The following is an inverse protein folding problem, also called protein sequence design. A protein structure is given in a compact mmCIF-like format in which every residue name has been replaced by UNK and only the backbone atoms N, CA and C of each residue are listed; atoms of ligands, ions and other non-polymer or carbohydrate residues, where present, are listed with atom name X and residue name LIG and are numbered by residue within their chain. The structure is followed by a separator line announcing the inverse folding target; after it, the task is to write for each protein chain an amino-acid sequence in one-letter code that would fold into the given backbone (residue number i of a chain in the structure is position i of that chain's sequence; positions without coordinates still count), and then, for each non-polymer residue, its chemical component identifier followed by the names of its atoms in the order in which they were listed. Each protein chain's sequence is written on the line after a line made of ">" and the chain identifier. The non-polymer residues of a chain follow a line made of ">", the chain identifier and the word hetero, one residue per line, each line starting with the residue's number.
data_IF_479644017025
#
_entry.id   IF_479644017025
#
_cell.length_a   1.000
_cell.length_b   1.000
_cell.length_c   1.000
_cell.angle_alpha   90.00
_cell.angle_beta   90.00
_cell.angle_gamma   90.00
#
_symmetry.space_group_name_H-M   'P 1'
#
loop_
_entity.id
_entity.type
_entity.pdbx_description
1 polymer ?
#
# COMPACT_ATOMS: atom_id res chain seq x y z
N UNK A 1 45.14 -25.23 4.07
CA UNK A 1 43.64 -25.19 3.70
C UNK A 1 42.57 -25.66 4.69
N UNK A 2 43.24 -27.13 5.15
CA UNK A 2 42.15 -27.65 6.19
C UNK A 2 41.71 -27.51 7.51
N UNK A 3 42.74 -26.12 8.11
CA UNK A 3 42.08 -26.05 9.21
C UNK A 3 41.35 -25.14 9.32
N UNK A 4 40.69 -24.10 8.38
CA UNK A 4 39.61 -22.76 8.08
C UNK A 4 38.41 -23.77 8.00
N UNK A 5 38.16 -25.14 7.34
CA UNK A 5 36.89 -25.50 6.96
C UNK A 5 36.34 -25.99 8.96
N UNK A 6 37.14 -26.66 9.58
CA UNK A 6 36.88 -27.13 10.66
C UNK A 6 36.23 -25.88 11.61
N UNK A 7 37.08 -24.56 11.74
CA UNK A 7 36.68 -23.42 12.48
C UNK A 7 35.61 -23.23 12.40
N UNK A 8 34.47 -23.31 11.12
CA UNK A 8 33.83 -23.03 10.11
C UNK A 8 32.69 -23.72 11.24
N UNK A 9 32.26 -24.98 10.65
CA UNK A 9 31.70 -25.99 11.68
C UNK A 9 31.56 -25.80 12.85
N UNK A 10 32.68 -25.84 13.72
CA UNK A 10 32.72 -25.69 14.93
C UNK A 10 31.26 -24.35 15.29
N UNK A 11 31.85 -23.19 14.51
CA UNK A 11 31.24 -22.04 15.01
C UNK A 11 29.63 -22.50 14.74
N UNK A 12 28.93 -22.63 13.51
CA UNK A 12 28.11 -22.82 13.34
C UNK A 12 27.13 -24.04 14.32
N UNK A 13 27.87 -24.93 14.86
CA UNK A 13 27.60 -25.86 15.35
C UNK A 13 26.91 -25.29 17.33
N UNK A 14 27.87 -24.51 17.56
CA UNK A 14 27.66 -23.81 18.54
C UNK A 14 26.00 -22.82 18.57
N UNK A 15 25.94 -22.09 17.32
CA UNK A 15 24.79 -21.31 17.21
C UNK A 15 23.60 -21.75 17.18
N UNK A 16 23.63 -23.59 16.64
CA UNK A 16 22.14 -23.59 16.43
C UNK A 16 21.84 -24.94 17.24
N UNK A 17 22.26 -25.15 18.11
CA UNK A 17 21.60 -26.00 19.09
C UNK A 17 21.51 -27.60 18.64
N UNK A 18 21.83 -27.51 17.23
CA UNK A 18 20.91 -29.11 16.85
C UNK A 18 21.63 -29.65 16.28
N UNK A 19 21.34 -31.02 17.03
CA UNK A 19 21.35 -32.34 16.69
C UNK A 19 22.13 -32.78 15.28
N UNK A 20 21.31 -32.84 14.00
CA UNK A 20 20.72 -33.66 12.90
C UNK A 20 21.39 -32.22 11.82
N UNK A 21 22.10 -31.35 11.81
CA UNK A 21 23.15 -31.08 10.06
C UNK A 21 23.55 -32.17 10.02
N UNK A 22 22.64 -33.03 9.42
CA UNK A 22 23.65 -34.33 8.10
C UNK A 22 23.40 -34.00 7.33
N UNK A 23 24.42 -34.08 6.54
CA UNK A 23 24.77 -33.43 5.12
C UNK A 23 23.73 -34.07 4.02
N UNK A 24 23.11 -33.70 3.20
CA UNK A 24 22.66 -34.57 1.48
C UNK A 24 23.68 -33.68 0.81
N UNK A 25 24.67 -34.64 0.32
CA UNK A 25 25.24 -33.71 -1.05
C UNK A 25 24.37 -34.08 -2.21
N UNK A 26 24.38 -33.50 -2.97
CA UNK A 26 23.72 -33.39 -4.39
C UNK A 26 25.07 -33.25 -5.19
N UNK A 27 25.26 -33.69 -6.43
CA UNK A 27 26.00 -33.78 -7.08
C UNK A 27 26.63 -32.56 -8.59
N UNK A 28 25.94 -31.26 -7.71
CA UNK A 28 26.26 -30.06 -8.41
C UNK A 28 26.87 -29.16 -7.37
N UNK A 29 26.98 -29.39 -6.18
CA UNK A 29 27.63 -28.49 -5.19
C UNK A 29 27.13 -26.73 -4.99
N UNK A 30 25.70 -27.14 -4.52
CA UNK A 30 25.38 -25.93 -4.54
C UNK A 30 24.49 -26.33 -3.34
N UNK A 31 24.83 -26.02 -2.52
CA UNK A 31 24.29 -25.55 -0.91
C UNK A 31 22.95 -24.84 -1.09
N UNK A 32 21.75 -25.95 -1.09
CA UNK A 32 20.61 -25.80 -1.23
C UNK A 32 19.98 -25.42 -0.06
N UNK A 33 19.67 -23.91 0.38
CA UNK A 33 18.72 -23.65 1.27
C UNK A 33 17.26 -23.31 1.23
N UNK A 34 17.08 -24.14 -0.20
CA UNK A 34 15.67 -23.98 -0.86
C UNK A 34 14.02 -25.16 0.58
N UNK A 35 15.10 -25.79 0.70
CA UNK A 35 13.92 -27.17 0.92
C UNK A 35 13.03 -26.66 2.41
N UNK A 36 13.72 -25.65 3.18
CA UNK A 36 13.02 -25.05 4.67
C UNK A 36 12.04 -23.66 3.93
N UNK A 37 12.62 -23.52 2.85
CA UNK A 37 11.68 -22.42 2.53
C UNK A 37 10.05 -23.00 1.37
N UNK A 38 10.62 -23.95 1.18
CA UNK A 38 9.58 -24.50 0.66
C UNK A 38 8.26 -25.21 1.13
N UNK A 39 8.70 -25.60 2.46
CA UNK A 39 8.40 -26.35 3.58
C UNK A 39 7.43 -25.47 4.60
N UNK A 40 7.84 -23.93 4.42
CA UNK A 40 7.50 -23.07 5.77
C UNK A 40 6.56 -22.33 4.67
N UNK A 41 6.28 -21.81 3.55
CA UNK A 41 5.24 -21.50 2.51
C UNK A 41 3.97 -22.42 2.49
N UNK A 42 4.16 -23.72 2.74
CA UNK A 42 2.86 -24.61 2.52
C UNK A 42 2.10 -24.37 3.54
N UNK A 43 2.04 -24.15 4.45
CA UNK A 43 1.26 -24.33 5.85
C UNK A 43 0.83 -23.02 6.45
N UNK A 44 1.23 -21.93 5.78
CA UNK A 44 1.33 -20.30 6.73
C UNK A 44 -0.59 -19.71 6.46
N UNK A 45 -1.21 -19.86 7.43
CA UNK A 45 -1.99 -19.13 7.79
C UNK A 45 -1.84 -17.56 7.90
N UNK A 46 -3.30 -16.92 6.82
CA UNK A 46 -2.80 -15.79 6.83
C UNK A 46 -2.54 -14.99 7.78
N UNK A 47 -1.95 -14.11 7.98
CA UNK A 47 -1.22 -13.42 9.40
C UNK A 47 -2.90 -12.32 9.43
N UNK A 48 -3.05 -11.56 8.20
CA UNK A 48 -4.08 -10.54 8.02
C UNK A 48 -5.09 -11.47 9.20
N UNK A 49 -5.84 -12.28 8.57
CA UNK A 49 -6.93 -13.12 8.99
C UNK A 49 -7.00 -12.98 10.26
N UNK A 50 -5.79 -13.64 10.78
CA UNK A 50 -5.17 -14.05 12.79
C UNK A 50 -5.69 -12.59 13.40
N UNK A 51 -5.17 -11.58 12.99
CA UNK A 51 -4.82 -10.17 13.86
C UNK A 51 -5.63 -9.71 13.68
N UNK A 52 -6.67 -9.90 12.65
CA UNK A 52 -7.75 -9.03 12.95
C UNK A 52 -9.03 -9.81 13.09
N UNK A 53 -9.38 -9.99 14.03
CA UNK A 53 -10.90 -10.75 14.24
C UNK A 53 -11.89 -9.65 14.38
N UNK A 54 -12.63 -9.69 13.70
CA UNK A 54 -13.39 -8.03 13.06
C UNK A 54 -14.96 -8.53 13.18
N UNK A 55 -15.04 -7.34 14.10
CA UNK A 55 -16.37 -6.97 14.70
C UNK A 55 -16.82 -5.80 13.96
N UNK A 56 -17.87 -5.88 13.29
CA UNK A 56 -18.77 -4.46 12.88
C UNK A 56 -18.94 -3.41 14.01
N UNK A 57 -18.02 -2.55 14.24
CA UNK A 57 -18.63 -1.54 15.39
C UNK A 57 -19.37 -0.43 15.09
N UNK A 58 -19.95 -0.47 13.72
CA UNK A 58 -20.83 0.94 13.15
C UNK A 58 -20.17 1.45 12.76
N UNK A 59 -19.46 2.29 12.91
CA UNK A 59 -18.87 3.68 12.41
C UNK A 59 -17.43 3.77 13.32
N UNK A 60 -16.79 3.89 12.17
CA UNK A 60 -15.16 4.39 12.83
C UNK A 60 -14.55 6.09 12.91
N UNK A 61 -13.89 6.63 13.50
CA UNK A 61 -13.33 7.90 13.24
C UNK A 61 -11.97 7.81 12.53
N UNK A 62 -11.63 8.79 12.19
CA UNK A 62 -10.19 8.60 11.21
C UNK A 62 -9.16 8.36 11.93
N UNK A 63 -9.44 8.57 13.19
CA UNK A 63 -7.85 8.41 13.75
C UNK A 63 -8.11 6.66 13.89
N UNK A 64 -8.96 6.44 14.11
CA UNK A 64 -9.40 4.73 14.16
C UNK A 64 -8.64 3.93 12.93
N UNK A 65 -9.19 4.28 11.78
CA UNK A 65 -8.93 4.37 10.79
C UNK A 65 -7.25 4.10 10.61
N UNK A 66 -6.92 5.20 10.93
CA UNK A 66 -5.26 5.51 10.43
C UNK A 66 -4.37 4.99 11.30
N UNK A 67 -5.57 4.15 12.65
CA UNK A 67 -4.63 3.44 13.49
C UNK A 67 -4.90 1.95 13.47
N UNK A 68 -5.81 1.37 12.31
CA UNK A 68 -6.15 0.12 11.87
C UNK A 68 -5.49 0.05 10.82
N UNK A 69 -5.21 1.26 9.69
CA UNK A 69 -4.66 1.07 8.23
C UNK A 69 -2.74 0.73 8.77
N UNK A 70 -2.29 1.41 9.88
CA UNK A 70 -1.25 0.87 10.26
C UNK A 70 -0.66 0.15 11.13
N UNK A 71 -2.13 -0.88 12.20
CA UNK A 71 -0.94 -1.87 12.17
C UNK A 71 -1.24 -3.03 11.38
N UNK A 72 -1.88 -2.70 9.89
CA UNK A 72 -1.83 -3.66 9.09
C UNK A 72 -0.54 -3.66 7.91
N UNK A 73 -0.18 -2.22 7.51
CA UNK A 73 1.72 -2.00 7.56
C UNK A 73 2.30 -2.79 8.23
N UNK A 74 2.30 -1.96 9.67
CA UNK A 74 3.48 -3.19 10.61
C UNK A 74 3.34 -4.44 10.68
N UNK A 75 2.22 -5.21 10.38
CA UNK A 75 1.99 -6.72 10.08
C UNK A 75 2.41 -6.85 8.89
N UNK A 76 2.37 -6.36 7.61
CA UNK A 76 2.78 -6.83 6.51
C UNK A 76 4.49 -6.20 6.69
N UNK A 77 4.98 -4.85 6.92
CA UNK A 77 6.38 -5.18 6.65
C UNK A 77 7.09 -5.70 8.02
N UNK A 78 6.54 -6.31 8.92
CA UNK A 78 7.35 -7.15 10.08
C UNK A 78 7.33 -8.70 9.17
N UNK A 79 6.70 -8.89 8.31
CA UNK A 79 6.51 -10.10 7.51
C UNK A 79 7.23 -10.15 6.23
N UNK A 80 7.41 -8.71 5.78
CA UNK A 80 8.10 -8.79 4.30
C UNK A 80 9.00 -9.81 3.71
N UNK A 81 9.80 -9.90 4.58
CA UNK A 81 10.61 -11.04 4.24
C UNK A 81 10.23 -12.38 3.94
N UNK A 82 9.19 -12.97 3.92
CA UNK A 82 8.17 -13.94 3.48
C UNK A 82 7.41 -13.64 2.52
N UNK A 83 6.76 -12.43 2.41
CA UNK A 83 5.32 -12.04 1.63
C UNK A 83 6.06 -11.49 0.48
N UNK A 84 7.43 -11.41 0.49
CA UNK A 84 8.02 -11.09 -1.33
C UNK A 84 8.31 -12.01 -1.46
N UNK A 85 8.62 -12.21 -2.69
CA UNK A 85 9.28 -13.49 -4.00
C UNK A 85 10.61 -12.84 -3.69
N UNK A 86 10.82 -10.94 -3.56
CA UNK A 86 11.95 -10.40 -4.03
C UNK A 86 13.07 -10.60 -2.55
N UNK A 87 14.21 -11.39 -2.58
CA UNK A 87 14.97 -10.85 -1.38
C UNK A 87 15.24 -9.80 -0.73
N UNK A 88 15.04 -8.76 -1.59
CA UNK A 88 15.76 -7.05 -1.38
C UNK A 88 14.30 -6.42 -1.22
N UNK A 89 13.01 -6.33 -0.72
CA UNK A 89 12.37 -5.25 -0.13
C UNK A 89 13.12 -4.36 0.36
N UNK A 90 13.53 -3.07 -0.55
CA UNK A 90 14.17 -1.82 0.22
C UNK A 90 13.62 -1.16 0.84
N UNK A 91 12.86 -0.94 0.39
CA UNK A 91 12.07 0.00 0.39
C UNK A 91 10.07 0.24 0.98
N UNK A 92 9.65 0.29 2.22
CA UNK A 92 8.35 0.32 3.00
C UNK A 92 7.45 0.42 2.27
N UNK A 93 7.36 1.21 1.13
CA UNK A 93 6.26 1.58 0.00
C UNK A 93 6.00 -0.15 -0.64
N UNK A 94 6.92 -0.47 -1.24
CA UNK A 94 6.82 -1.92 -2.02
C UNK A 94 5.97 -2.72 -1.28
N UNK A 95 5.77 -3.07 -0.10
CA UNK A 95 5.36 -4.30 0.88
C UNK A 95 4.07 -3.58 0.68
N UNK A 96 3.22 -1.96 0.63
CA UNK A 96 2.40 -1.83 0.86
C UNK A 96 1.12 -1.87 -0.55
N UNK A 97 1.48 -2.90 -1.57
CA UNK A 97 1.02 -3.28 -2.34
C UNK A 97 -0.36 -3.83 -1.46
N UNK A 98 -1.60 -3.25 -2.39
CA UNK A 98 -2.77 -4.04 -1.47
C UNK A 98 -3.37 -5.34 -2.03
N UNK A 99 -2.68 -6.08 -2.80
CA UNK A 99 -2.31 -7.63 -3.28
C UNK A 99 -1.95 -8.14 -2.67
N UNK A 100 -1.17 -7.72 -2.18
CA UNK A 100 0.00 -8.33 -1.12
C UNK A 100 -0.99 -8.10 0.31
N UNK A 101 -1.73 -7.72 0.80
CA UNK A 101 -2.26 -7.46 2.14
C UNK A 101 -3.96 -8.44 1.55
N UNK A 102 -4.42 -8.13 0.63
CA UNK A 102 -5.95 -8.64 0.46
C UNK A 102 -5.45 -10.36 0.51
N UNK A 103 -4.90 -10.85 -0.74
CA UNK A 103 -3.74 -12.49 -0.40
C UNK A 103 -3.98 -12.77 1.14
N UNK A 104 -3.12 -11.77 2.01
CA UNK A 104 -2.65 -12.02 3.85
C UNK A 104 -3.76 -12.20 4.35
N UNK A 105 -5.10 -11.13 3.62
CA UNK A 105 -6.75 -11.81 4.36
C UNK A 105 -7.16 -12.71 3.81
N UNK A 106 -6.84 -13.76 3.51
CA UNK A 106 -7.21 -14.65 2.87
C UNK A 106 -8.36 -14.69 1.34
N UNK A 107 -8.00 -13.75 0.96
CA UNK A 107 -9.00 -13.57 -0.54
C UNK A 107 -8.13 -13.42 -1.48
N UNK A 108 -8.66 -14.28 -2.95
CA UNK A 108 -8.03 -14.55 -4.47
C UNK A 108 -8.38 -12.95 -4.72
N UNK A 109 -7.05 -12.45 -5.30
CA UNK A 109 -6.73 -11.13 -5.74
C UNK A 109 -7.04 -11.46 -7.74
N UNK A 110 -7.98 -11.12 -8.00
CA UNK A 110 -8.26 -11.57 -9.83
C UNK A 110 -8.27 -9.85 -10.45
N UNK A 111 -8.05 -9.73 -11.53
CA UNK A 111 -7.48 -8.34 -12.60
C UNK A 111 -8.54 -9.19 -13.43
N UNK A 112 -9.59 -8.30 -14.28
CA UNK A 112 -10.38 -8.59 -15.29
C UNK A 112 -10.63 -7.44 -16.12
N UNK A 113 -10.96 -8.14 -17.32
CA UNK A 113 -11.01 -7.40 -18.17
C UNK A 113 -12.25 -5.99 -18.43
N UNK A 114 -13.05 -6.32 -17.74
CA UNK A 114 -14.15 -5.46 -17.46
C UNK A 114 -14.93 -6.80 -16.40
N UNK A 115 -15.56 -5.57 -15.60
CA UNK A 115 -16.26 -5.85 -14.30
C UNK A 115 -18.10 -5.61 -14.74
N UNK A 116 -18.20 -5.49 -15.95
CA UNK A 116 -19.63 -4.86 -16.58
C UNK A 116 -19.74 -3.59 -16.04
N UNK A 117 -21.19 -3.48 -17.01
CA UNK A 117 -21.51 -2.05 -16.89
C UNK A 117 -23.06 -1.69 -16.38
N UNK A 118 -23.34 -0.88 -15.04
CA UNK A 118 -24.59 -0.63 -15.16
C UNK A 118 -25.03 0.90 -15.71
N UNK A 119 -26.47 0.83 -15.51
CA UNK A 119 -26.96 2.97 -15.71
C UNK A 119 -27.90 3.25 -14.75
N UNK A 120 -27.07 4.29 -14.35
CA UNK A 120 -27.54 4.98 -13.27
C UNK A 120 -27.71 6.86 -13.54
N UNK A 121 -28.87 6.82 -13.76
CA UNK A 121 -29.44 8.50 -14.15
C UNK A 121 -29.54 8.72 -15.30
N UNK A 122 -29.57 7.58 -16.62
CA UNK A 122 -29.34 7.92 -17.75
C UNK A 122 -27.49 7.65 -18.05
N UNK A 123 -26.95 7.57 -17.77
CA UNK A 123 -25.01 7.39 -17.88
C UNK A 123 -24.96 6.29 -17.35
N UNK A 124 -24.05 5.73 -18.56
CA UNK A 124 -22.91 3.94 -18.21
C UNK A 124 -22.04 3.78 -17.17
N UNK A 125 -22.10 3.22 -16.55
CA UNK A 125 -21.07 3.22 -15.14
C UNK A 125 -19.98 2.27 -15.52
N UNK A 126 -18.86 1.50 -15.52
CA UNK A 126 -18.25 0.89 -15.59
C UNK A 126 -17.76 0.52 -13.48
N UNK A 127 -17.75 -0.82 -13.52
CA UNK A 127 -17.52 -1.32 -12.23
C UNK A 127 -16.20 -1.44 -11.88
N UNK A 128 -15.50 -0.57 -10.89
CA UNK A 128 -14.10 -0.34 -10.73
C UNK A 128 -13.69 -1.54 -9.70
N UNK A 129 -14.18 -2.00 -9.06
CA UNK A 129 -13.92 -2.96 -8.15
C UNK A 129 -15.31 -4.30 -7.47
N UNK A 130 -15.02 -5.55 -7.03
CA UNK A 130 -15.92 -6.05 -6.95
C UNK A 130 -15.43 -6.94 -5.69
N UNK A 131 -16.38 -7.36 -4.16
CA UNK A 131 -15.63 -7.75 -3.08
C UNK A 131 -16.56 -9.13 -3.09
N UNK A 132 -16.32 -10.14 -3.23
CA UNK A 132 -17.46 -11.53 -2.66
C UNK A 132 -16.59 -12.40 -2.06
N UNK A 133 -17.17 -12.08 -0.59
CA UNK A 133 -17.16 -12.69 0.72
C UNK A 133 -17.55 -14.26 0.98
N UNK A 134 -18.42 -14.40 0.01
CA UNK A 134 -18.66 -15.88 0.34
C UNK A 134 -17.58 -16.72 -0.26
N UNK A 135 -17.03 -16.12 -1.78
CA UNK A 135 -16.13 -17.20 -2.28
C UNK A 135 -14.41 -16.51 -2.03
N UNK A 136 -14.30 -15.49 -0.59
CA UNK A 136 -13.06 -14.59 -0.67
C UNK A 136 -12.62 -14.25 -1.72
N UNK A 137 -13.01 -13.73 -2.57
CA UNK A 137 -12.44 -13.13 -3.95
C UNK A 137 -13.12 -11.59 -3.74
N UNK A 138 -11.76 -10.71 -4.17
CA UNK A 138 -11.71 -9.72 -4.71
C UNK A 138 -11.12 -9.34 -5.99
N UNK A 139 -11.90 -8.86 -7.13
CA UNK A 139 -11.74 -8.41 -8.60
C UNK A 139 -11.82 -7.34 -8.74
N UNK A 140 -10.66 -6.56 -9.73
CA UNK A 140 -11.06 -5.27 -10.27
C UNK A 140 -10.89 -5.23 -11.54
N UNK A 141 -11.41 -4.26 -12.42
CA UNK A 141 -11.67 -4.00 -13.69
C UNK A 141 -10.08 -3.03 -14.01
N UNK A 142 -9.14 -3.80 -15.10
CA UNK A 142 -8.60 -2.99 -16.05
C UNK A 142 -8.86 -2.27 -16.61
N UNK A 143 -9.56 -1.89 -17.43
CA UNK A 143 -10.38 -0.77 -17.98
C UNK A 143 -9.50 0.76 -17.33
N UNK A 144 -9.60 0.46 -16.13
CA UNK A 144 -9.04 2.09 -15.28
C UNK A 144 -7.61 2.05 -15.35
N UNK A 145 -7.50 3.02 -14.87
CA UNK A 145 -5.69 3.65 -14.90
C UNK A 145 -4.90 2.98 -13.73
N UNK A 146 -3.57 2.64 -13.62
CA UNK A 146 -2.99 1.73 -12.78
C UNK A 146 -3.13 2.35 -11.22
N UNK A 147 -3.25 3.66 -11.05
CA UNK A 147 -3.63 4.68 -9.91
C UNK A 147 -4.79 4.38 -9.55
N UNK A 148 -5.58 4.13 -10.36
CA UNK A 148 -7.28 4.25 -10.36
C UNK A 148 -7.52 2.62 -9.70
N UNK A 149 -6.82 1.82 -9.94
CA UNK A 149 -6.35 0.10 -10.09
C UNK A 149 -6.25 -0.07 -8.15
N UNK A 150 -4.61 1.31 -8.11
CA UNK A 150 -4.13 0.44 -6.93
C UNK A 150 -5.09 1.20 -5.41
N UNK A 151 -5.97 2.34 -5.73
CA UNK A 151 -6.90 2.92 -4.95
C UNK A 151 -7.91 2.15 -5.04
N UNK A 152 -8.52 1.54 -5.94
CA UNK A 152 -9.61 0.80 -5.25
C UNK A 152 -9.77 -0.21 -4.94
N UNK A 153 -8.21 -0.99 -4.77
CA UNK A 153 -7.56 -2.62 -4.58
C UNK A 153 -7.78 -1.71 -2.86
N UNK A 154 -7.37 -0.97 -2.47
CA UNK A 154 -6.93 -0.56 -1.35
C UNK A 154 -8.85 -0.25 -0.46
N UNK A 155 -9.33 0.37 -1.20
CA UNK A 155 -10.58 0.88 -0.66
C UNK A 155 -11.70 -0.73 -0.73
N UNK A 156 -11.31 -1.60 -1.50
CA UNK A 156 -12.16 -2.97 -1.61
C UNK A 156 -11.11 -4.00 0.37
N UNK A 157 -10.23 -3.93 0.08
CA UNK A 157 -9.44 -3.89 1.20
C UNK A 157 -9.80 -3.30 2.48
N UNK A 158 -10.14 -2.11 2.31
CA UNK A 158 -10.85 -1.34 3.78
C UNK A 158 -12.07 -2.20 3.79
N UNK A 159 -12.98 -2.33 3.08
CA UNK A 159 -13.96 -2.87 3.50
C UNK A 159 -14.34 -4.17 3.93
N UNK A 160 -13.57 -4.67 3.46
CA UNK A 160 -12.67 -6.48 4.14
C UNK A 160 -12.48 -5.93 5.57
N UNK A 161 -11.83 -5.10 6.05
CA UNK A 161 -10.88 -4.58 7.02
C UNK A 161 -12.14 -4.05 8.19
N UNK A 162 -12.88 -3.21 7.55
CA UNK A 162 -13.50 -2.61 8.42
C UNK A 162 -14.81 -2.20 8.38
N UNK A 163 -15.53 -3.22 8.01
CA UNK A 163 -17.09 -4.01 7.54
C UNK A 163 -17.36 -5.38 7.27
N UNK A 164 -16.86 -6.41 8.22
CA UNK A 164 -16.57 -7.65 7.47
C UNK A 164 -18.60 -7.98 7.52
N UNK A 165 -18.86 -8.79 6.43
CA UNK A 165 -20.19 -9.23 6.28
C UNK A 165 -20.75 -8.80 5.22
N UNK A 166 -20.47 -7.25 4.79
CA UNK A 166 -21.22 -6.94 3.41
C UNK A 166 -20.57 -7.78 2.55
N UNK A 167 -21.85 -8.98 2.12
CA UNK A 167 -21.86 -10.21 1.23
C UNK A 167 -21.49 -9.71 -0.45
N UNK A 168 -21.74 -8.58 -0.75
CA UNK A 168 -21.58 -7.83 -2.14
C UNK A 168 -21.35 -6.77 -2.43
N UNK A 169 -20.19 -5.84 -2.56
CA UNK A 169 -19.96 -4.35 -2.99
C UNK A 169 -19.29 -4.11 -4.18
N UNK A 170 -19.90 -3.35 -4.77
CA UNK A 170 -19.71 -2.97 -6.19
C UNK A 170 -18.98 -1.33 -6.03
N UNK A 171 -18.13 -1.54 -6.42
CA UNK A 171 -17.21 0.02 -6.29
C UNK A 171 -17.73 0.88 -7.39
N UNK A 172 -17.95 2.11 -6.94
CA UNK A 172 -18.62 3.40 -8.53
C UNK A 172 -17.48 4.05 -8.47
N UNK A 173 -17.77 4.48 -10.08
CA UNK A 173 -16.32 5.83 -10.61
C UNK A 173 -16.75 6.94 -9.32
N UNK A 174 -16.07 7.43 -8.91
CA UNK A 174 -15.88 9.31 -8.58
C UNK A 174 -16.52 10.08 -9.15
N UNK A 175 -17.91 10.20 -9.81
CA UNK A 175 -18.55 11.37 -10.76
C UNK A 175 -19.16 11.78 -10.36
N UNK A 176 -18.83 13.11 -9.48
CA UNK A 176 -19.18 14.36 -9.29
C UNK A 176 -20.72 14.54 -8.51
N UNK A 177 -21.48 13.66 -8.19
CA UNK A 177 -22.81 13.93 -7.85
C UNK A 177 -23.14 13.29 -6.48
N UNK A 178 -23.54 14.39 -5.92
CA UNK A 178 -23.21 13.96 -4.10
C UNK A 178 -24.62 13.60 -3.83
N UNK A 179 -25.08 12.24 -3.85
CA UNK A 179 -25.42 11.64 -2.64
C UNK A 179 -25.03 11.45 -1.80
N UNK A 180 -25.06 11.35 -0.73
CA UNK A 180 -24.33 11.47 0.76
C UNK A 180 -23.63 9.93 0.46
N UNK A 181 -22.27 9.78 0.31
CA UNK A 181 -21.65 8.79 0.30
C UNK A 181 -22.00 7.88 1.67
N UNK A 182 -22.41 6.30 1.59
CA UNK A 182 -22.47 6.18 3.21
C UNK A 182 -21.29 6.40 4.26
N UNK A 183 -21.70 6.00 5.39
CA UNK A 183 -20.48 6.22 6.06
C UNK A 183 -19.56 5.00 6.07
N UNK A 184 -19.53 3.68 5.43
CA UNK A 184 -18.76 2.81 4.99
C UNK A 184 -18.30 2.95 3.84
N UNK A 185 -18.79 3.64 2.69
CA UNK A 185 -17.66 4.11 1.94
C UNK A 185 -16.24 4.91 2.17
N UNK A 186 -17.04 5.73 3.02
CA UNK A 186 -16.51 7.07 3.35
C UNK A 186 -15.27 6.91 3.85
N UNK A 187 -15.28 5.51 5.26
CA UNK A 187 -14.87 4.54 6.06
C UNK A 187 -13.02 4.06 4.73
N UNK A 188 -13.49 3.49 3.73
CA UNK A 188 -13.08 2.54 3.34
C UNK A 188 -12.42 3.28 2.09
N UNK A 189 -12.38 4.91 1.81
CA UNK A 189 -11.60 5.72 1.42
C UNK A 189 -10.68 6.09 2.30
N UNK A 190 -10.53 6.44 3.39
CA UNK A 190 -10.09 6.82 4.29
C UNK A 190 -9.04 5.79 4.63
N UNK A 191 -9.45 4.91 4.67
CA UNK A 191 -8.51 3.43 5.17
C UNK A 191 -7.13 2.80 3.86
N UNK A 192 -8.19 3.38 2.51
CA UNK A 192 -7.24 3.53 1.38
C UNK A 192 -6.03 4.93 1.43
N UNK A 193 -6.37 5.71 1.73
CA UNK A 193 -5.94 7.26 1.90
C UNK A 193 -4.41 6.79 2.83
N UNK A 194 -4.75 6.32 4.28
CA UNK A 194 -4.02 5.96 5.15
C UNK A 194 -2.97 4.48 5.09
N UNK A 195 -3.70 3.58 4.46
CA UNK A 195 -2.70 2.73 3.53
C UNK A 195 -1.66 2.55 2.70
N UNK A 196 -1.82 3.59 1.29
CA UNK A 196 -1.24 3.72 0.46
C UNK A 196 -0.56 4.98 0.85
N UNK A 197 -0.90 5.95 2.05
CA UNK A 197 -0.32 7.17 2.02
C UNK A 197 -0.15 6.90 3.26
N UNK A 198 1.04 6.39 4.31
CA UNK A 198 1.29 6.24 5.65
C UNK A 198 1.89 7.44 5.91
N UNK A 199 1.40 8.55 7.06
CA UNK A 199 1.79 9.44 7.41
C UNK A 199 3.25 9.41 7.72
N UNK A 200 4.00 8.71 8.42
CA UNK A 200 5.38 8.78 8.53
C UNK A 200 6.07 9.11 7.17
N UNK A 201 6.06 8.21 6.39
CA UNK A 201 6.53 7.81 4.97
C UNK A 201 6.09 9.20 3.84
N UNK A 202 4.70 9.57 3.90
CA UNK A 202 4.56 10.52 2.80
C UNK A 202 5.31 12.21 3.87
N UNK A 203 5.42 12.42 5.17
CA UNK A 203 6.34 13.37 5.46
C UNK A 203 7.97 13.17 5.15
N UNK A 204 8.39 11.87 5.38
CA UNK A 204 10.35 11.77 4.81
C UNK A 204 9.75 11.73 3.26
N UNK A 205 8.86 11.33 2.42
CA UNK A 205 9.11 11.17 1.12
C UNK A 205 9.21 12.93 0.97
N UNK A 206 8.57 13.65 1.68
CA UNK A 206 8.26 15.04 1.37
C UNK A 206 9.36 16.12 1.69
N UNK A 207 9.92 15.47 2.69
CA UNK A 207 11.14 16.30 3.35
C UNK A 207 12.58 15.97 2.45
N UNK A 208 12.52 15.39 1.80
CA UNK A 208 13.32 14.22 1.01
C UNK A 208 13.59 15.19 -0.23
N UNK A 209 12.34 15.47 -0.75
CA UNK A 209 12.33 16.03 -2.00
C UNK A 209 12.26 17.58 -1.83
N UNK A 210 11.76 18.20 -0.87
CA UNK A 210 11.64 19.92 -0.42
C UNK A 210 12.43 20.43 0.35
N UNK A 211 13.22 19.84 1.05
CA UNK A 211 13.88 20.29 1.96
C UNK A 211 13.55 21.23 3.38
N UNK A 212 12.49 20.60 3.36
CA UNK A 212 11.38 21.61 4.00
C UNK A 212 10.32 20.07 5.14
N UNK A 213 9.92 20.35 5.88
CA UNK A 213 8.79 19.43 6.77
C UNK A 213 7.58 19.95 6.64
N UNK A 214 7.74 21.84 6.09
CA UNK A 214 6.45 22.52 5.84
C UNK A 214 6.61 22.93 4.52
N UNK A 215 6.06 23.70 3.72
CA UNK A 215 6.76 24.31 2.34
C UNK A 215 5.43 25.38 2.51
N UNK A 216 6.16 26.64 2.34
CA UNK A 216 5.25 28.23 2.46
C UNK A 216 5.82 28.60 1.15
N UNK A 217 4.63 29.53 0.51
CA UNK A 217 5.11 29.68 -0.82
C UNK A 217 5.74 31.03 -0.46
N UNK A 218 7.02 31.60 -0.87
CA UNK A 218 7.65 32.46 -0.83
C UNK A 218 8.11 32.71 -1.84
N UNK A 219 8.80 34.03 -2.23
CA UNK A 219 9.61 33.98 -3.82
C UNK A 219 10.73 33.14 -3.96
N UNK A 220 11.68 32.43 -2.76
CA UNK A 220 12.77 31.39 -2.95
C UNK A 220 12.07 29.84 -3.22
N UNK A 221 11.56 29.65 -2.86
CA UNK A 221 10.42 28.35 -3.23
C UNK A 221 9.41 28.31 -4.54
N UNK A 222 9.49 29.44 -4.81
CA UNK A 222 8.47 29.95 -6.22
C UNK A 222 9.98 30.03 -7.28
N UNK A 223 11.06 30.42 -6.76
CA UNK A 223 12.34 30.50 -7.72
C UNK A 223 12.78 28.93 -7.90
N UNK A 224 12.55 28.42 -6.45
CA UNK A 224 13.34 26.55 -6.46
C UNK A 224 12.12 25.86 -7.27
N UNK A 225 11.30 25.89 -7.13
CA UNK A 225 9.55 25.32 -8.41
C UNK A 225 10.15 25.63 -9.44
N UNK A 226 10.87 26.63 -10.29
CA UNK A 226 11.29 27.23 -11.78
C UNK A 226 10.16 27.91 -12.00
N UNK A 227 9.20 28.19 -11.30
CA UNK A 227 7.87 28.95 -11.98
C UNK A 227 7.20 30.10 -11.01
N UNK A 228 6.69 31.32 -11.72
CA UNK A 228 6.51 32.16 -11.24
C UNK A 228 4.56 31.41 -10.51
N UNK A 229 4.65 31.16 -9.29
CA UNK A 229 4.07 30.85 -8.61
C UNK A 229 2.93 32.01 -7.80
N UNK A 230 2.03 32.04 -8.34
CA UNK A 230 1.06 32.54 -8.02
C UNK A 230 -0.01 32.07 -7.28
N UNK A 231 -0.26 31.18 -6.09
CA UNK A 231 -1.36 30.42 -5.90
C UNK A 231 -1.97 31.20 -5.10
N UNK A 232 -3.20 31.29 -5.67
CA UNK A 232 -4.75 31.66 -4.33
C UNK A 232 -5.02 30.98 -2.97
N UNK A 233 -5.38 29.39 -3.70
CA UNK A 233 -5.46 28.09 -3.09
C UNK A 233 -4.53 27.06 -2.89
N UNK A 234 -4.79 26.61 -1.33
CA UNK A 234 -3.67 25.56 -1.01
C UNK A 234 -4.06 24.69 -1.99
N UNK A 235 -5.37 24.29 -2.72
CA UNK A 235 -5.03 22.99 -3.55
C UNK A 235 -4.60 23.35 -4.40
N UNK A 236 -4.35 24.43 -5.02
CA UNK A 236 -3.82 24.56 -6.49
C UNK A 236 -1.87 24.01 -6.07
N UNK A 237 -1.33 24.72 -5.03
CA UNK A 237 -0.20 24.06 -4.93
C UNK A 237 -0.18 22.53 -4.31
N UNK A 238 -0.98 22.06 -3.76
CA UNK A 238 -1.09 20.95 -3.15
C UNK A 238 -0.72 20.23 -4.16
N UNK A 239 -2.02 20.24 -5.33
CA UNK A 239 -1.66 19.73 -6.81
C UNK A 239 -0.44 20.09 -7.56
N UNK A 240 0.30 21.11 -7.62
CA UNK A 240 1.48 21.25 -7.87
C UNK A 240 3.00 20.14 -6.93
N UNK A 241 2.67 20.60 -5.91
CA UNK A 241 3.59 19.66 -5.34
C UNK A 241 3.61 18.06 -5.40
N UNK A 242 2.25 17.85 -5.71
CA UNK A 242 2.13 16.05 -5.34
C UNK A 242 2.58 15.81 -6.96
N UNK A 243 2.86 16.56 -7.52
CA UNK A 243 2.93 16.28 -9.54
C UNK A 243 4.56 16.63 -9.75
N UNK A 244 5.04 17.50 -8.90
CA UNK A 244 6.56 17.95 -8.89
C UNK A 244 7.67 16.99 -9.28
N UNK A 245 8.44 17.05 -10.19
CA UNK A 245 9.25 15.90 -10.61
C UNK A 245 10.90 16.46 -10.31
N UNK A 246 11.12 18.25 -9.91
CA UNK A 246 11.95 18.78 -9.43
C UNK A 246 12.13 20.21 -8.62
N UNK A 247 13.14 20.26 -7.27
CA UNK A 247 13.05 21.34 -6.71
C UNK A 247 14.20 21.88 -6.42
N UNK A 248 14.99 23.14 -6.59
CA UNK A 248 16.05 23.53 -5.99
C UNK A 248 17.25 22.86 -7.18
N UNK A 249 16.84 22.94 -7.86
CA UNK A 249 17.95 22.20 -8.92
C UNK A 249 17.96 20.68 -9.04
N UNK A 250 17.33 20.16 -8.14
CA UNK A 250 17.57 18.55 -7.90
C UNK A 250 16.12 17.67 -8.62
N UNK A 251 16.41 16.60 -9.24
CA UNK A 251 15.73 15.99 -9.71
C UNK A 251 14.88 14.64 -8.86
N UNK A 252 13.42 14.19 -9.09
CA UNK A 252 13.20 12.97 -7.90
C UNK A 252 11.68 12.61 -8.73
N UNK A 253 11.51 11.53 -8.08
CA UNK A 253 10.02 10.96 -8.61
C UNK A 253 8.80 11.50 -7.87
N UNK A 254 7.81 12.41 -8.78
CA UNK A 254 7.17 12.87 -7.84
C UNK A 254 6.36 12.30 -6.71
N UNK A 255 5.60 12.82 -5.94
CA UNK A 255 5.46 11.68 -4.63
C UNK A 255 3.92 11.14 -4.74
N UNK A 256 3.40 11.72 -5.94
CA UNK A 256 1.84 10.86 -6.03
C UNK A 256 2.05 9.79 -7.16
N UNK A 257 3.74 9.30 -7.46
CA UNK A 257 4.24 8.66 -8.57
C UNK A 257 4.92 7.36 -7.39
N UNK A 258 5.60 8.05 -6.55
CA UNK A 258 5.98 7.25 -5.46
C UNK A 258 5.21 6.60 -4.75
N UNK A 259 4.00 7.04 -4.52
CA UNK A 259 3.26 6.35 -3.70
C UNK A 259 1.76 5.40 -4.88
N UNK A 260 2.14 5.88 -5.61
CA UNK A 260 1.47 4.85 -6.70
C UNK A 260 -0.38 5.68 -6.82
N UNK A 261 -0.27 6.63 -6.07
CA UNK A 261 -1.61 7.09 -6.41
C UNK A 261 -2.05 8.58 -7.22
N UNK A 262 -2.70 9.32 -7.80
CA UNK A 262 -3.43 10.00 -8.35
C UNK A 262 -2.74 11.39 -8.00
N UNK A 263 -2.39 12.67 -8.53
CA UNK A 263 -1.94 13.82 -8.24
C UNK A 263 -3.03 14.24 -6.97
N UNK A 264 -4.13 14.25 -7.04
CA UNK A 264 -5.30 14.59 -6.70
C UNK A 264 -5.53 13.76 -5.12
N UNK A 265 -5.52 12.62 -5.33
CA UNK A 265 -5.33 12.25 -3.54
C UNK A 265 -3.93 12.46 -2.54
N UNK A 266 -2.49 12.12 -3.34
CA UNK A 266 -1.50 12.57 -2.83
C UNK A 266 -1.51 14.49 -2.59
N UNK A 267 -1.82 15.08 -3.25
CA UNK A 267 -2.65 16.73 -3.00
C UNK A 267 -3.68 16.90 -1.86
N UNK A 268 -4.64 16.04 -1.65
CA UNK A 268 -5.51 15.97 -0.15
C UNK A 268 -4.78 15.49 1.16
N UNK A 269 -4.20 14.52 0.78
CA UNK A 269 -3.21 13.73 1.90
C UNK A 269 -2.07 14.86 2.34
N UNK A 270 -1.56 15.77 1.49
CA UNK A 270 -0.60 16.46 1.85
C UNK A 270 -1.49 17.80 2.79
N UNK A 271 -2.74 18.32 2.23
CA UNK A 271 -3.53 19.11 3.29
C UNK A 271 -4.02 18.67 4.36
N UNK A 272 -4.38 17.21 4.65
CA UNK A 272 -4.43 16.55 5.72
C UNK A 272 -3.63 16.84 6.96
N UNK A 273 -2.25 16.42 6.48
CA UNK A 273 -1.00 16.59 6.90
C UNK A 273 -0.91 18.11 7.57
N UNK A 274 -1.30 18.76 6.82
CA UNK A 274 -0.94 20.37 7.18
C UNK A 274 0.60 20.69 6.41
N UNK A 275 1.08 20.13 5.89
CA UNK A 275 2.87 20.66 5.46
C UNK A 275 2.62 21.43 4.41
N UNK A 276 1.22 22.20 3.66
CA UNK A 276 1.27 23.40 3.07
C UNK A 276 0.90 24.57 3.53
N UNK A 277 1.33 25.69 3.25
CA UNK A 277 0.99 27.11 3.53
C UNK A 277 0.99 28.04 2.57
N UNK A 278 -0.01 29.05 2.22
CA UNK A 278 0.26 30.27 1.49
C UNK A 278 1.05 31.58 2.32
#
# INVERSE_FOLDING_TARGET
>A
MIKRELAIVSAQRKLYQNPYAFLSESDDGQEIFEAEYIYLAKERKPILKELFSFQDNGSYSDTEIEQIALNVQRALWRNRKYLSNKTDIVIPIDILAPEIAIREMGYEYTLESSLGQYVEDGKEFEVAGLVDVERNQISLSQVFPPDVMYFTAAHELGHTILHPGLSLHRDRPVTGSEKRRSSKEREADKFATFFLMPKKQVLEAFTERFFTNEFILDETNSFYLGKTCNFSKIRDLSLMLASTSSFAGESFIPLSRYFHVSDSAMAIRLEELGVIKL
#
